data_IF_060619379997
#
_entry.id   IF_060619379997
#
_cell.length_a   1.000
_cell.length_b   1.000
_cell.length_c   1.000
_cell.angle_alpha   90.00
_cell.angle_beta   90.00
_cell.angle_gamma   90.00
#
_symmetry.space_group_name_H-M   'P 1'
#
loop_
_entity.id
_entity.type
_entity.pdbx_description
1 polymer ?
#
# COMPACT_ATOMS: atom_id res chain seq x y z
N UNK A 1 -23.10 -6.26 -7.68
CA UNK A 1 -21.79 -6.31 -7.12
C UNK A 1 -21.28 -4.39 -7.36
N UNK A 2 -20.86 -3.81 -6.03
CA UNK A 2 -20.41 -2.36 -6.81
C UNK A 2 -19.15 -2.26 -7.50
N UNK A 3 -19.08 -1.51 -7.94
CA UNK A 3 -17.58 -1.61 -8.63
C UNK A 3 -16.57 -1.10 -8.07
N UNK A 4 -15.60 -1.46 -7.46
CA UNK A 4 -14.63 -0.45 -6.78
C UNK A 4 -13.72 0.09 -7.07
N UNK A 5 -14.00 0.73 -8.12
CA UNK A 5 -13.27 1.50 -9.19
C UNK A 5 -13.72 3.03 -8.94
N UNK A 6 -15.00 2.69 -8.20
CA UNK A 6 -15.56 4.50 -7.38
C UNK A 6 -14.78 4.86 -6.10
N UNK A 7 -13.83 4.02 -5.68
CA UNK A 7 -13.54 3.71 -4.34
C UNK A 7 -12.47 5.18 -4.52
N UNK A 8 -12.19 6.01 -4.01
CA UNK A 8 -11.01 7.32 -4.38
C UNK A 8 -10.05 6.36 -3.53
N UNK A 9 -10.03 5.78 -2.37
CA UNK A 9 -8.95 4.62 -1.81
C UNK A 9 -8.13 3.71 -2.83
N UNK A 10 -9.04 3.30 -4.07
CA UNK A 10 -8.72 2.60 -4.73
C UNK A 10 -8.15 3.22 -6.14
N UNK A 11 -8.51 4.15 -6.42
CA UNK A 11 -7.59 5.11 -7.29
C UNK A 11 -6.30 5.86 -6.92
N UNK A 12 -6.29 5.87 -5.55
CA UNK A 12 -4.77 6.48 -5.08
C UNK A 12 -4.00 5.02 -5.24
N UNK A 13 -4.51 3.83 -5.03
CA UNK A 13 -4.24 2.41 -4.87
C UNK A 13 -2.97 2.15 -6.19
N UNK A 14 -4.27 2.43 -7.77
CA UNK A 14 -3.65 2.57 -8.63
C UNK A 14 -2.83 3.28 -9.21
N UNK A 15 -3.21 4.30 -9.33
CA UNK A 15 -2.09 5.47 -9.18
C UNK A 15 -0.78 5.28 -8.43
N UNK A 16 -0.77 4.52 -7.63
CA UNK A 16 0.38 4.68 -6.75
C UNK A 16 1.52 3.25 -7.44
N UNK A 17 0.75 2.22 -7.59
CA UNK A 17 1.04 1.04 -8.79
C UNK A 17 1.59 1.60 -9.94
N UNK A 18 1.00 2.26 -10.51
CA UNK A 18 1.77 3.16 -11.64
C UNK A 18 3.21 3.68 -11.79
N UNK A 19 3.36 4.64 -10.73
CA UNK A 19 4.23 5.11 -10.33
C UNK A 19 5.08 4.52 -9.91
N UNK A 20 5.00 3.56 -8.93
CA UNK A 20 6.17 2.46 -8.73
C UNK A 20 6.61 1.48 -9.92
N UNK A 21 5.83 1.36 -10.80
CA UNK A 21 6.49 0.58 -11.80
C UNK A 21 6.89 1.65 -12.95
N UNK A 22 6.36 2.82 -13.15
CA UNK A 22 7.80 3.96 -13.92
C UNK A 22 9.05 4.44 -13.54
N UNK A 23 8.94 4.52 -11.76
CA UNK A 23 10.28 4.58 -10.76
C UNK A 23 11.06 3.18 -11.37
N UNK A 24 10.65 2.24 -11.21
CA UNK A 24 11.58 0.40 -11.77
C UNK A 24 12.05 0.08 -12.41
N UNK A 25 11.40 0.70 -13.36
CA UNK A 25 11.99 1.07 -14.81
C UNK A 25 13.13 1.37 -14.97
N UNK A 26 13.88 1.92 -14.14
CA UNK A 26 15.00 2.98 -14.33
C UNK A 26 15.93 1.63 -13.19
N UNK A 27 15.61 0.69 -12.53
CA UNK A 27 16.15 0.09 -11.84
C UNK A 27 17.44 -1.05 -12.90
N UNK A 28 18.36 -1.31 -11.88
CA UNK A 28 19.13 -2.67 -12.60
C UNK A 28 18.41 -3.46 -13.13
N UNK A 29 18.95 -4.52 -14.41
CA UNK A 29 18.32 -5.60 -14.50
C UNK A 29 18.49 -6.88 -13.80
N UNK A 30 19.36 -6.49 -12.75
CA UNK A 30 19.92 -7.48 -11.75
C UNK A 30 18.62 -7.88 -10.99
N UNK A 31 17.83 -6.60 -10.26
CA UNK A 31 17.35 -6.44 -9.12
C UNK A 31 15.65 -6.92 -9.74
N UNK A 32 15.57 -7.11 -11.15
CA UNK A 32 14.16 -7.25 -11.64
C UNK A 32 13.69 -8.21 -10.87
N UNK A 33 13.92 -9.68 -10.55
CA UNK A 33 13.68 -10.76 -9.86
C UNK A 33 13.74 -10.52 -8.38
N UNK A 34 14.59 -9.89 -8.10
CA UNK A 34 14.80 -9.10 -6.46
C UNK A 34 13.56 -8.41 -6.04
N UNK A 35 14.42 -7.15 -5.52
CA UNK A 35 13.66 -5.99 -5.09
C UNK A 35 12.64 -5.61 -6.02
N UNK A 36 12.51 -5.55 -7.39
CA UNK A 36 11.73 -4.96 -8.77
C UNK A 36 9.99 -5.85 -8.66
N UNK A 37 10.27 -7.08 -8.55
CA UNK A 37 9.27 -7.91 -8.04
C UNK A 37 8.52 -7.43 -6.78
N UNK A 38 9.21 -7.45 -6.07
CA UNK A 38 8.60 -7.24 -4.49
C UNK A 38 8.13 -6.08 -4.73
N UNK A 39 8.49 -4.94 -4.79
CA UNK A 39 7.82 -3.76 -4.40
C UNK A 39 6.93 -3.23 -5.57
N UNK A 40 6.60 -4.18 -6.53
CA UNK A 40 5.39 -4.17 -7.98
C UNK A 40 4.35 -4.71 -6.72
N UNK A 41 4.93 -6.10 -6.69
CA UNK A 41 3.84 -7.00 -6.19
C UNK A 41 3.21 -6.03 -4.69
N UNK A 42 3.95 -5.44 -3.77
CA UNK A 42 3.51 -4.93 -2.42
C UNK A 42 2.70 -3.56 -3.15
N UNK A 43 2.88 -2.96 -4.38
CA UNK A 43 1.74 -1.77 -4.59
C UNK A 43 0.43 -1.92 -5.19
N UNK A 44 0.80 -3.41 -6.03
CA UNK A 44 -0.41 -3.93 -6.59
C UNK A 44 -1.42 -4.79 -5.67
N UNK A 45 -0.90 -5.11 -4.67
CA UNK A 45 -1.83 -5.76 -3.28
C UNK A 45 -2.67 -5.02 -3.20
N UNK A 46 -2.27 -3.68 -2.63
CA UNK A 46 -3.26 -2.82 -2.10
C UNK A 46 -4.23 -2.21 -2.94
N UNK A 47 -4.40 -2.00 -4.13
CA UNK A 47 -5.44 -2.09 -4.76
C UNK A 47 -6.53 -3.54 -5.14
N UNK A 48 -6.07 -4.75 -4.88
CA UNK A 48 -6.77 -5.83 -4.78
C UNK A 48 -7.18 -5.88 -3.91
N UNK A 49 -6.58 -6.03 -2.96
CA UNK A 49 -7.55 -5.64 -1.37
C UNK A 49 -8.63 -5.23 -1.03
N UNK A 50 -8.39 -3.80 -2.08
CA UNK A 50 -9.65 -2.99 -2.12
C UNK A 50 -10.62 -3.86 -2.85
N UNK A 51 -10.61 -4.42 -3.89
CA UNK A 51 -11.24 -4.89 -5.33
C UNK A 51 -11.46 -6.70 -4.36
N UNK A 52 -10.89 -6.85 -3.78
CA UNK A 52 -11.66 -8.09 -2.80
C UNK A 52 -12.48 -8.19 -1.44
N UNK A 53 -12.02 -6.89 -1.02
CA UNK A 53 -13.11 -6.48 0.19
C UNK A 53 -14.41 -5.87 -0.42
N UNK A 54 -14.55 -5.11 -1.78
CA UNK A 54 -15.66 -4.23 -2.16
C UNK A 54 -16.43 -5.64 -2.76
N UNK A 55 -15.99 -6.70 -3.08
CA UNK A 55 -16.79 -7.94 -3.62
C UNK A 55 -17.75 -8.65 -2.49
N UNK A 56 -16.87 -8.45 -1.28
CA UNK A 56 -17.41 -9.46 -0.33
C UNK A 56 -19.01 -8.96 0.36
N UNK A 57 -20.10 -9.70 0.55
CA UNK A 57 -21.37 -9.33 0.71
C UNK A 57 -21.37 -8.49 2.26
N UNK A 58 -21.08 -7.28 2.57
CA UNK A 58 -21.65 -6.80 3.95
C UNK A 58 -20.08 -6.11 4.40
N UNK A 59 -20.55 -5.14 5.73
CA UNK A 59 -19.32 -4.43 6.11
C UNK A 59 -18.73 -4.65 7.21
N UNK A 60 -19.31 -6.11 7.72
CA UNK A 60 -18.74 -6.85 8.68
C UNK A 60 -17.57 -7.77 7.97
N UNK A 61 -17.92 -8.15 6.68
CA UNK A 61 -16.49 -8.76 6.00
C UNK A 61 -15.85 -8.09 5.35
N UNK A 62 -15.90 -6.89 5.14
CA UNK A 62 -14.76 -5.81 4.59
C UNK A 62 -14.08 -5.78 5.84
N UNK A 63 -14.18 -5.61 7.31
CA UNK A 63 -13.19 -5.79 8.31
C UNK A 63 -12.46 -6.88 8.85
N UNK A 64 -12.91 -7.71 7.96
CA UNK A 64 -12.42 -9.07 7.98
C UNK A 64 -11.09 -9.41 7.03
N UNK A 65 -10.76 -8.22 6.10
CA UNK A 65 -9.90 -8.40 5.24
C UNK A 65 -8.85 -7.83 5.68
N UNK A 66 -7.28 -8.00 5.69
CA UNK A 66 -5.88 -8.42 5.79
C UNK A 66 -5.29 -6.60 5.94
N UNK A 67 -5.74 -5.90 5.43
CA UNK A 67 -6.13 -4.47 5.02
C UNK A 67 -6.38 -4.02 7.12
N UNK A 68 -7.51 -4.31 7.09
CA UNK A 68 -8.59 -3.57 8.28
C UNK A 68 -7.97 -4.74 9.57
N UNK A 69 -7.35 -5.93 9.43
CA UNK A 69 -6.37 -6.36 9.91
C UNK A 69 -5.41 -5.47 10.65
N UNK A 70 -4.63 -5.45 9.69
CA UNK A 70 -3.04 -5.22 10.11
C UNK A 70 -2.95 -3.54 10.67
N UNK A 71 -4.01 -2.82 9.77
CA UNK A 71 -4.21 -1.37 10.66
C UNK A 71 -4.76 -1.58 11.82
N UNK A 72 -5.53 -2.31 12.43
CA UNK A 72 -5.96 -2.72 13.81
C UNK A 72 -5.13 -3.23 15.07
N UNK A 73 -3.99 -3.81 14.44
CA UNK A 73 -3.60 -4.71 15.39
C UNK A 73 -2.13 -3.86 16.03
N UNK A 74 -2.40 -3.43 17.61
CA UNK A 74 -1.66 -3.05 17.91
C UNK A 74 0.23 -3.39 18.31
N UNK A 75 0.41 -4.38 17.55
CA UNK A 75 1.38 -4.92 17.48
C UNK A 75 1.99 -5.37 16.50
N UNK A 76 1.07 -4.66 15.22
CA UNK A 76 1.76 -5.17 13.70
C UNK A 76 3.42 -4.35 13.75
N UNK A 77 4.44 -5.42 12.71
CA UNK A 77 5.81 -4.73 12.57
C UNK A 77 5.25 -3.27 11.43
N UNK A 78 4.11 -3.40 10.74
CA UNK A 78 3.76 -2.41 10.10
C UNK A 78 4.02 -0.82 10.95
N UNK A 79 3.35 -0.35 12.27
CA UNK A 79 2.92 0.37 13.11
C UNK A 79 4.88 0.81 13.34
N UNK A 80 6.39 -0.08 13.70
CA UNK A 80 6.82 0.07 13.79
C UNK A 80 7.54 0.96 12.50
N UNK A 81 7.35 1.07 11.68
CA UNK A 81 7.80 1.65 10.37
C UNK A 81 7.36 2.99 10.18
N UNK A 82 6.11 2.97 10.42
CA UNK A 82 5.75 4.91 10.29
C UNK A 82 5.98 5.81 11.31
N UNK A 83 6.20 5.06 12.90
CA UNK A 83 6.89 5.72 13.51
C UNK A 83 8.26 6.81 13.54
N UNK A 84 9.19 5.51 12.52
CA UNK A 84 10.62 6.25 12.18
C UNK A 84 10.53 7.38 11.75
N UNK A 85 9.45 7.48 10.29
CA UNK A 85 9.46 8.48 8.82
C UNK A 85 8.75 10.02 9.74
N UNK A 86 8.25 9.39 10.88
CA UNK A 86 7.64 10.76 11.63
C UNK A 86 8.66 11.32 12.33
N UNK A 87 9.95 11.07 12.07
CA UNK A 87 11.53 11.38 13.14
C UNK A 87 12.08 11.89 12.19
N UNK A 88 12.41 11.42 11.01
CA UNK A 88 13.00 12.00 9.49
C UNK A 88 12.23 13.42 9.19
N UNK A 89 11.09 12.92 8.95
CA UNK A 89 10.24 14.69 8.26
C UNK A 89 10.25 15.61 9.99
N UNK A 90 10.53 15.08 10.56
CA UNK A 90 10.38 16.13 12.19
C UNK A 90 12.17 16.78 12.11
N UNK A 91 13.19 16.54 11.67
CA UNK A 91 14.60 16.49 11.86
C UNK A 91 14.69 17.52 10.60
N UNK A 92 14.15 17.70 9.69
CA UNK A 92 13.81 18.61 8.31
C UNK A 92 13.40 20.07 9.12
N UNK A 93 12.74 20.12 9.74
CA UNK A 93 12.72 21.60 10.47
C UNK A 93 13.38 22.59 11.14
N UNK A 94 14.20 22.04 11.61
CA UNK A 94 15.07 22.62 12.21
C UNK A 94 16.52 23.02 11.61
N UNK A 95 16.64 23.45 10.68
CA UNK A 95 17.92 23.90 9.64
C UNK A 95 17.25 25.06 8.41
N UNK A 96 16.41 25.53 8.57
CA UNK A 96 15.97 26.82 8.26
C UNK A 96 15.89 28.04 9.57
#
# INVERSE_FOLDING_TARGET
>A
MWPYQRFDAWKVAHDLTLDVYHVTKRWPAEERFGLTAQVRRAAHSIGANIAEGSAKRGSREFRGTWIYRSVRWPNSPIRFYSRRTSAICRARRRVD
#
